data_IF_463223626778
#
_entry.id   IF_463223626778
#
_cell.length_a   1.000
_cell.length_b   1.000
_cell.length_c   1.000
_cell.angle_alpha   90.00
_cell.angle_beta   90.00
_cell.angle_gamma   90.00
#
_symmetry.space_group_name_H-M   'P 1'
#
loop_
_entity.id
_entity.type
_entity.pdbx_description
1 polymer ?
#
# COMPACT_ATOMS: atom_id res chain seq x y z
N UNK A 1 28.16 -3.53 6.18
CA UNK A 1 27.82 -3.87 4.65
C UNK A 1 26.03 -3.54 4.23
N UNK A 2 25.83 -2.97 2.90
CA UNK A 2 24.41 -2.59 2.55
C UNK A 2 24.01 -3.79 1.84
N UNK A 3 22.80 -4.50 1.47
CA UNK A 3 22.23 -5.60 0.90
C UNK A 3 21.03 -4.91 0.54
N UNK A 4 19.88 -5.40 -0.21
CA UNK A 4 19.09 -5.11 -0.69
C UNK A 4 18.25 -6.20 -1.84
N UNK A 5 17.12 -6.47 -1.69
CA UNK A 5 15.87 -7.52 -2.42
C UNK A 5 15.07 -6.66 -2.77
N UNK A 6 14.85 -7.15 -3.98
CA UNK A 6 13.34 -6.30 -4.31
C UNK A 6 12.90 -7.34 -4.94
N UNK A 7 11.23 -7.72 -4.45
CA UNK A 7 9.99 -8.42 -4.93
C UNK A 7 9.35 -8.01 -5.78
N UNK A 8 8.19 -8.93 -6.79
CA UNK A 8 7.85 -8.25 -8.10
C UNK A 8 6.50 -9.60 -7.67
N UNK A 9 5.42 -9.04 -7.36
CA UNK A 9 4.25 -9.57 -7.31
C UNK A 9 2.73 -9.31 -7.53
N UNK A 10 1.54 -10.14 -7.94
CA UNK A 10 0.47 -9.95 -8.31
C UNK A 10 -0.14 -10.61 -7.31
N UNK A 11 -1.25 -10.15 -6.88
CA UNK A 11 -2.50 -10.83 -5.39
C UNK A 11 -3.89 -10.63 -6.15
N UNK A 12 -4.56 -11.90 -6.21
CA UNK A 12 -5.60 -11.94 -6.90
C UNK A 12 -6.72 -11.06 -6.18
N UNK A 13 -7.70 -10.76 -7.33
CA UNK A 13 -8.80 -9.96 -6.48
C UNK A 13 -10.05 -10.79 -6.05
N UNK A 14 -10.63 -10.33 -5.49
CA UNK A 14 -11.83 -10.81 -5.35
C UNK A 14 -13.05 -10.54 -7.02
N UNK A 15 -14.00 -11.30 -6.94
CA UNK A 15 -14.59 -11.09 -8.42
C UNK A 15 -15.66 -10.00 -8.08
N UNK A 16 -15.62 -8.90 -9.03
CA UNK A 16 -16.48 -7.19 -9.06
C UNK A 16 -16.05 -6.55 -8.33
N UNK A 17 -14.53 -6.48 -8.04
CA UNK A 17 -13.94 -5.15 -7.16
C UNK A 17 -13.81 -4.20 -8.56
N UNK A 18 -14.28 -3.05 -8.34
CA UNK A 18 -13.99 -2.03 -9.56
C UNK A 18 -13.42 -0.39 -8.31
N UNK A 19 -13.00 0.20 -9.34
CA UNK A 19 -12.18 1.72 -9.26
C UNK A 19 -12.11 2.39 -10.57
N UNK A 20 -13.40 3.40 -9.96
CA UNK A 20 -13.13 4.33 -11.29
C UNK A 20 -13.90 3.62 -12.20
N UNK A 21 -14.64 3.11 -12.41
CA UNK A 21 -15.45 2.00 -13.73
C UNK A 21 -14.33 1.06 -14.34
N UNK A 22 -13.50 0.88 -13.87
CA UNK A 22 -12.48 -0.40 -14.18
C UNK A 22 -12.57 -1.27 -13.17
N UNK A 23 -12.51 -2.29 -13.68
CA UNK A 23 -12.63 -4.26 -13.03
C UNK A 23 -11.20 -4.16 -12.50
N UNK A 24 -10.73 -4.10 -11.63
CA UNK A 24 -9.19 -4.54 -10.64
C UNK A 24 -9.17 -5.89 -10.69
N UNK A 25 -8.43 -7.04 -11.47
CA UNK A 25 -8.33 -8.18 -11.44
C UNK A 25 -7.33 -8.85 -10.37
N UNK A 26 -5.92 -7.61 -10.46
CA UNK A 26 -4.86 -7.60 -9.61
C UNK A 26 -4.69 -7.06 -8.92
N UNK A 27 -4.19 -6.76 -7.86
CA UNK A 27 -3.33 -5.89 -7.56
C UNK A 27 -2.10 -6.08 -7.68
N UNK A 28 -1.31 -5.32 -8.27
CA UNK A 28 0.28 -5.74 -8.42
C UNK A 28 1.08 -4.62 -8.16
N UNK A 29 2.32 -5.17 -7.63
CA UNK A 29 3.01 -3.95 -6.57
C UNK A 29 4.39 -5.02 -6.36
N UNK A 30 5.13 -4.33 -5.45
CA UNK A 30 6.68 -4.39 -5.83
C UNK A 30 6.26 -4.61 -3.87
N UNK A 31 7.78 -5.52 -3.10
CA UNK A 31 8.23 -4.72 -2.30
C UNK A 31 9.98 -4.88 -2.42
N UNK A 32 10.52 -3.80 -1.31
CA UNK A 32 11.75 -3.61 -1.08
C UNK A 32 12.09 -4.00 0.25
N UNK A 33 13.01 -4.67 0.20
CA UNK A 33 13.48 -5.00 1.71
C UNK A 33 15.51 -4.66 1.54
N UNK A 34 15.66 -3.82 2.38
CA UNK A 34 16.70 -2.92 2.73
C UNK A 34 17.48 -3.52 4.26
N UNK A 35 18.68 -3.95 4.34
CA UNK A 35 19.27 -4.69 5.18
C UNK A 35 20.63 -3.90 5.08
N UNK A 36 21.17 -3.76 6.70
CA UNK A 36 22.68 -2.52 6.99
C UNK A 36 22.97 -3.48 8.16
N UNK A 37 23.71 -4.19 8.32
CA UNK A 37 24.23 -4.75 9.12
C UNK A 37 23.24 -6.00 9.75
N UNK A 38 23.06 -5.50 10.71
CA UNK A 38 21.65 -7.15 11.65
C UNK A 38 20.48 -6.08 11.30
N UNK A 39 20.23 -4.92 10.91
CA UNK A 39 18.96 -4.30 10.41
C UNK A 39 18.55 -4.48 9.19
N UNK A 40 17.31 -4.53 9.37
CA UNK A 40 16.29 -4.52 8.22
C UNK A 40 14.99 -3.80 8.35
N UNK A 41 14.87 -3.03 6.64
CA UNK A 41 13.40 -2.68 6.98
C UNK A 41 12.72 -2.96 6.07
N UNK A 42 11.82 -3.00 5.26
CA UNK A 42 10.68 -3.15 4.50
C UNK A 42 9.35 -2.20 3.93
N UNK A 43 9.63 -2.20 2.34
CA UNK A 43 8.36 -1.16 1.88
C UNK A 43 7.77 -1.46 0.61
N UNK A 44 6.55 -0.93 0.95
CA UNK A 44 5.42 -1.79 -0.58
C UNK A 44 5.39 -0.15 -1.23
N UNK A 45 5.61 -0.53 -2.54
CA UNK A 45 5.84 0.49 -3.67
C UNK A 45 5.08 -0.45 -5.11
N UNK A 46 3.36 -0.19 -5.03
CA UNK A 46 1.88 -0.33 -5.26
C UNK A 46 1.43 0.71 -5.92
N UNK A 47 2.07 1.13 -7.40
CA UNK A 47 0.89 2.54 -7.60
C UNK A 47 -0.40 1.51 -7.73
N UNK A 48 -1.98 2.55 -7.91
CA UNK A 48 -2.64 1.99 -7.85
C UNK A 48 -3.70 2.41 -9.78
N UNK A 49 -3.57 1.45 -10.56
CA UNK A 49 -4.11 2.05 -12.07
C UNK A 49 -5.84 2.80 -11.58
N UNK A 50 -5.44 4.02 -12.46
CA UNK A 50 -6.27 4.93 -12.80
C UNK A 50 -6.40 5.92 -11.63
N UNK A 51 -5.43 5.91 -10.30
CA UNK A 51 -5.22 7.14 -9.30
C UNK A 51 -3.75 7.78 -9.36
N UNK A 52 -2.89 6.79 -9.64
CA UNK A 52 -1.16 6.87 -9.60
C UNK A 52 -1.23 7.48 -11.17
N UNK A 53 0.22 8.54 -10.89
CA UNK A 53 0.42 8.66 -12.71
C UNK A 53 1.30 7.96 -12.96
N UNK A 54 2.32 7.36 -12.13
CA UNK A 54 2.88 6.36 -12.31
C UNK A 54 2.02 4.85 -12.44
N UNK A 55 3.33 3.82 -13.47
CA UNK A 55 2.72 2.74 -13.75
C UNK A 55 3.79 1.58 -12.86
N UNK A 56 3.12 0.52 -13.05
CA UNK A 56 3.66 -0.86 -12.22
C UNK A 56 4.92 -0.97 -12.57
N UNK A 57 5.36 -0.75 -13.80
CA UNK A 57 6.62 -1.24 -14.78
C UNK A 57 7.63 0.63 -14.62
N UNK A 58 7.25 1.50 -14.32
CA UNK A 58 7.42 2.65 -14.29
C UNK A 58 8.07 2.85 -12.80
N UNK A 59 7.56 2.40 -12.08
CA UNK A 59 8.11 2.44 -10.15
C UNK A 59 8.94 1.50 -10.13
N UNK A 60 8.54 0.03 -10.78
CA UNK A 60 10.05 -0.95 -10.46
C UNK A 60 11.13 -0.11 -11.62
N UNK A 61 11.28 0.72 -12.46
CA UNK A 61 12.35 0.88 -13.05
C UNK A 61 12.94 2.16 -12.16
N UNK A 62 11.99 3.22 -11.06
CA UNK A 62 12.91 3.94 -10.59
C UNK A 62 13.17 3.26 -8.85
N UNK A 63 12.19 2.25 -8.53
CA UNK A 63 12.86 1.27 -7.56
C UNK A 63 14.03 0.92 -7.65
N UNK A 64 14.39 0.16 -8.83
CA UNK A 64 15.57 -0.87 -8.83
C UNK A 64 16.50 0.55 -9.22
N UNK A 65 16.54 1.43 -9.55
CA UNK A 65 17.76 2.66 -10.05
C UNK A 65 17.89 3.10 -8.67
N UNK A 66 17.05 3.21 -7.40
CA UNK A 66 16.90 3.96 -6.51
C UNK A 66 17.89 2.94 -5.52
N UNK A 67 17.33 1.85 -5.49
CA UNK A 67 18.60 0.83 -4.73
C UNK A 67 20.03 0.63 -4.77
N UNK A 68 20.03 0.66 -6.41
CA UNK A 68 21.57 0.58 -7.00
C UNK A 68 22.18 1.62 -6.06
N UNK A 69 21.46 3.27 -6.05
CA UNK A 69 22.15 4.01 -5.55
C UNK A 69 22.51 4.09 -3.81
N UNK A 70 21.20 3.46 -3.49
CA UNK A 70 21.49 3.28 -1.93
C UNK A 70 22.29 1.97 -1.21
N UNK A 71 22.73 1.17 -2.21
CA UNK A 71 23.81 -0.15 -1.92
C UNK A 71 25.24 1.30 -2.50
N UNK A 72 25.45 1.81 -2.98
CA UNK A 72 26.50 2.67 -3.22
C UNK A 72 26.80 3.88 -2.08
N UNK A 73 25.28 3.93 -0.92
CA UNK A 73 25.42 5.34 0.07
C UNK A 73 24.96 6.27 -0.08
N UNK A 74 24.33 6.11 -1.13
CA UNK A 74 23.15 7.75 -1.33
C UNK A 74 21.91 7.27 -0.90
N UNK A 75 21.08 8.43 -0.59
CA UNK A 75 20.14 8.68 0.04
C UNK A 75 19.14 9.95 -0.48
N UNK A 76 19.09 10.17 -1.64
CA UNK A 76 18.18 10.96 -2.13
C UNK A 76 16.72 10.18 -2.20
N UNK A 77 15.89 10.80 -1.95
CA UNK A 77 14.22 9.59 -1.64
C UNK A 77 14.44 10.33 -3.06
N UNK A 78 13.15 9.23 -4.03
CA UNK A 78 12.78 9.49 -5.44
C UNK A 78 11.60 10.28 -5.29
N UNK A 79 11.14 10.81 -6.28
CA UNK A 79 10.06 12.16 -6.43
C UNK A 79 8.76 11.37 -6.88
N UNK A 80 8.82 10.07 -7.38
CA UNK A 80 7.17 9.38 -7.71
C UNK A 80 6.91 8.42 -6.19
N UNK A 81 5.42 8.86 -6.23
CA UNK A 81 5.20 9.24 -5.07
C UNK A 81 4.84 7.41 -4.61
N UNK A 82 4.47 6.58 -5.25
CA UNK A 82 4.62 5.12 -4.71
C UNK A 82 5.74 4.50 -4.28
N UNK A 83 6.83 4.69 -5.19
CA UNK A 83 8.55 4.64 -4.57
C UNK A 83 8.78 4.94 -3.31
N UNK A 84 8.75 6.85 -3.38
CA UNK A 84 8.75 7.47 -2.03
C UNK A 84 8.34 6.98 -0.60
N UNK A 85 6.81 6.64 -1.21
CA UNK A 85 6.64 5.85 0.29
C UNK A 85 6.98 4.62 0.44
N UNK A 86 7.36 3.76 -0.42
CA UNK A 86 7.50 2.33 -0.03
C UNK A 86 8.89 2.25 0.23
N UNK A 87 10.07 3.34 -0.27
CA UNK A 87 11.30 3.60 0.28
C UNK A 87 11.36 4.10 1.71
N UNK A 88 10.92 4.76 2.00
CA UNK A 88 10.84 5.65 3.05
C UNK A 88 10.35 5.09 4.25
N UNK A 89 9.44 4.05 4.12
CA UNK A 89 8.77 3.16 5.11
C UNK A 89 10.06 2.34 5.29
N UNK A 90 10.91 1.39 4.33
CA UNK A 90 11.97 0.84 4.46
C UNK A 90 12.95 1.24 5.33
N UNK A 91 13.21 2.58 5.13
CA UNK A 91 14.40 2.84 5.88
C UNK A 91 14.13 3.90 7.13
N UNK A 92 12.80 4.50 7.36
CA UNK A 92 12.31 4.20 9.01
C UNK A 92 12.07 3.01 9.49
N UNK A 93 11.70 1.63 9.20
CA UNK A 93 12.26 0.61 9.34
C UNK A 93 13.60 0.35 10.03
N UNK A 94 14.38 0.53 8.73
CA UNK A 94 15.77 0.38 9.33
C UNK A 94 16.49 1.32 9.91
N UNK A 95 15.84 2.59 10.20
CA UNK A 95 16.11 3.27 11.14
C UNK A 95 15.87 3.42 12.68
N UNK A 96 14.46 2.13 12.88
CA UNK A 96 13.68 2.03 14.03
C UNK A 96 13.48 2.99 14.43
N UNK A 97 12.69 4.18 13.61
CA UNK A 97 11.43 5.52 13.80
C UNK A 97 10.34 5.22 13.60
N UNK A 98 10.08 3.91 12.38
CA UNK A 98 8.78 3.61 12.74
C UNK A 98 8.28 3.00 13.65
N UNK A 99 7.25 3.19 14.84
CA UNK A 99 7.02 2.90 15.67
C UNK A 99 5.94 1.28 15.32
N UNK A 100 6.39 -0.19 16.51
CA UNK A 100 5.76 -0.61 16.28
C UNK A 100 4.41 -1.19 17.07
N UNK A 101 4.10 -0.02 17.89
CA UNK A 101 2.78 -0.28 18.21
C UNK A 101 1.65 0.55 17.22
N UNK A 102 0.72 -0.46 16.61
CA UNK A 102 -0.45 -0.14 16.01
C UNK A 102 -2.23 -0.33 16.54
N UNK A 103 -2.48 0.29 16.21
CA UNK A 103 -4.36 -0.14 16.34
C UNK A 103 -4.48 -0.58 15.09
N UNK A 104 -4.92 -1.91 14.55
CA UNK A 104 -4.88 -2.22 13.64
C UNK A 104 -6.43 -2.19 12.99
N UNK A 105 -7.43 -1.24 13.25
CA UNK A 105 -8.66 -1.10 13.33
C UNK A 105 -8.76 -0.03 12.25
N UNK A 106 -10.27 -0.46 11.74
CA UNK A 106 -10.43 0.07 10.23
C UNK A 106 -11.83 0.39 10.32
N UNK A 107 -12.48 1.70 9.52
CA UNK A 107 -13.71 2.19 10.00
C UNK A 107 -14.37 0.98 8.56
N UNK A 108 -15.38 0.37 9.10
CA UNK A 108 -15.78 -1.10 7.76
C UNK A 108 -16.33 -0.57 6.99
N UNK A 109 -16.24 -0.73 5.81
CA UNK A 109 -16.54 -0.13 4.28
C UNK A 109 -17.76 -0.59 4.12
N UNK A 110 -19.07 0.01 4.36
CA UNK A 110 -20.53 -0.33 3.79
C UNK A 110 -21.06 -0.55 2.52
N UNK A 111 -21.23 -1.64 2.51
CA UNK A 111 -21.93 -1.78 1.16
C UNK A 111 -23.01 -2.58 1.17
N UNK A 112 -23.91 -2.87 -0.10
CA UNK A 112 -25.36 -3.71 0.11
C UNK A 112 -26.49 -3.03 0.80
N UNK A 113 -26.97 -3.80 1.62
CA UNK A 113 -28.55 -3.78 1.85
C UNK A 113 -28.78 -2.49 3.37
N UNK A 114 -29.07 -1.76 3.26
CA UNK A 114 -29.18 -0.88 4.67
C UNK A 114 -29.32 -1.19 5.87
N UNK A 115 -30.23 -2.52 5.59
CA UNK A 115 -31.13 -3.04 6.91
C UNK A 115 -29.97 -4.50 7.84
N UNK A 116 -29.66 -5.00 6.85
CA UNK A 116 -28.29 -6.01 7.11
C UNK A 116 -27.18 -4.57 8.13
N UNK A 117 -27.00 -3.81 7.14
CA UNK A 117 -25.85 -2.59 7.55
C UNK A 117 -26.30 -1.86 9.30
N UNK A 118 -27.51 -1.30 9.22
CA UNK A 118 -28.49 -1.25 10.13
C UNK A 118 -27.64 -2.00 11.84
N UNK A 119 -28.16 -3.71 11.54
CA UNK A 119 -27.87 -4.50 12.38
C UNK A 119 -26.55 -4.36 12.72
N UNK A 120 -25.28 -4.87 11.78
CA UNK A 120 -24.16 -4.94 11.15
C UNK A 120 -23.89 -3.90 12.70
N UNK A 121 -24.23 -2.20 12.41
CA UNK A 121 -23.56 -1.31 13.02
C UNK A 121 -23.79 -1.30 14.79
N UNK A 122 -25.31 -2.00 15.03
CA UNK A 122 -25.69 -1.84 16.31
C UNK A 122 -24.75 -2.42 16.97
N UNK A 123 -24.37 -3.67 16.47
CA UNK A 123 -23.48 -5.08 17.39
C UNK A 123 -21.98 -4.09 17.56
N UNK A 124 -21.60 -3.21 16.68
CA UNK A 124 -19.98 -2.49 17.01
C UNK A 124 -19.84 -2.22 18.45
N UNK A 125 -18.74 -2.56 19.12
CA UNK A 125 -18.17 -2.13 20.32
C UNK A 125 -17.65 -0.99 20.06
N UNK A 126 -17.63 0.04 21.09
CA UNK A 126 -17.03 1.20 21.46
C UNK A 126 -17.28 2.17 20.63
N UNK A 127 -16.95 3.19 20.14
CA UNK A 127 -17.01 4.13 18.92
C UNK A 127 -17.45 3.43 17.61
N UNK A 128 -18.81 4.38 17.25
CA UNK A 128 -19.55 3.37 15.64
C UNK A 128 -19.14 4.27 15.00
N UNK A 129 -18.19 4.26 14.05
CA UNK A 129 -17.66 5.00 12.96
C UNK A 129 -17.88 3.94 11.41
N UNK A 130 -18.27 4.43 10.78
CA UNK A 130 -18.58 3.41 9.35
C UNK A 130 -18.24 4.19 8.31
N UNK A 131 -18.00 3.61 7.38
CA UNK A 131 -17.57 4.74 5.76
C UNK A 131 -18.40 4.10 4.61
N UNK A 132 -19.85 4.88 4.07
CA UNK A 132 -20.49 4.07 2.65
C UNK A 132 -19.76 4.71 1.59
N UNK A 133 -19.95 4.50 0.89
CA UNK A 133 -19.58 5.38 -0.85
C UNK A 133 -21.27 5.64 -1.64
N UNK A 134 -21.12 7.03 -1.60
CA UNK A 134 -22.28 7.52 -2.21
C UNK A 134 -22.68 7.90 -3.41
N UNK A 135 -23.20 8.40 -4.38
CA UNK A 135 -22.54 9.21 -5.86
C UNK A 135 -22.44 7.73 -6.94
N UNK A 136 -22.50 6.62 -6.61
CA UNK A 136 -22.87 5.52 -7.88
C UNK A 136 -23.94 5.52 -7.84
N UNK A 137 -24.69 5.83 -9.01
CA UNK A 137 -26.03 5.63 -9.99
C UNK A 137 -26.00 4.17 -9.91
N UNK A 138 -27.07 3.85 -8.94
CA UNK A 138 -28.30 2.84 -9.44
C UNK A 138 -29.02 3.11 -10.77
N UNK A 139 -28.47 1.66 -11.74
CA UNK A 139 -28.96 1.65 -12.84
C UNK A 139 -30.26 1.03 -12.29
#
# INVERSE_FOLDING_TARGET
MRSAQVYRWQIPMDAGVVLRDRRLKTRDGLYVCLREGEREGWGEISPLPGFSQETWEEAQSVLLAWVNNWLAGDCELPQMPSVAFGVSCALAELADTLPQAANYRAAPLCNGDPDDLILKLADMPGEKVAKVKVGLYEA
#
